data_IF_407932027866
#
_entry.id   IF_407932027866
#
_cell.length_a   1.000
_cell.length_b   1.000
_cell.length_c   1.000
_cell.angle_alpha   90.00
_cell.angle_beta   90.00
_cell.angle_gamma   90.00
#
_symmetry.space_group_name_H-M   'P 1'
#
loop_
_entity.id
_entity.type
_entity.pdbx_description
1 polymer ?
#
# COMPACT_ATOMS: atom_id res chain seq x y z
N UNK A 1 -28.96 27.99 -22.38
CA UNK A 1 -28.51 28.88 -21.28
C UNK A 1 -27.11 29.20 -21.33
N UNK A 2 -26.79 30.61 -21.83
CA UNK A 2 -25.55 30.98 -21.61
C UNK A 2 -25.17 31.53 -20.91
N UNK A 3 -24.13 31.11 -20.42
CA UNK A 3 -23.51 31.49 -18.85
C UNK A 3 -23.32 33.46 -19.17
N UNK A 4 -23.81 34.26 -17.93
CA UNK A 4 -23.45 35.53 -18.15
C UNK A 4 -22.51 35.70 -17.59
N UNK A 5 -21.70 37.16 -18.24
CA UNK A 5 -20.03 37.46 -17.20
C UNK A 5 -20.23 37.76 -16.02
N UNK A 6 -21.42 38.46 -15.28
CA UNK A 6 -21.84 38.89 -13.57
C UNK A 6 -20.87 37.73 -13.21
N UNK A 7 -21.67 36.13 -13.14
CA UNK A 7 -20.66 34.91 -12.80
C UNK A 7 -19.48 34.40 -12.44
N UNK A 8 -18.54 35.16 -13.41
CA UNK A 8 -17.15 35.59 -13.54
C UNK A 8 -16.38 36.15 -12.70
N UNK A 9 -17.00 37.27 -12.75
CA UNK A 9 -16.49 38.32 -12.00
C UNK A 9 -16.76 38.72 -10.82
N UNK A 10 -17.58 37.77 -9.96
CA UNK A 10 -17.51 37.87 -8.93
C UNK A 10 -16.93 37.47 -7.49
N UNK A 11 -15.89 36.75 -7.83
CA UNK A 11 -14.35 36.34 -6.83
C UNK A 11 -13.29 35.90 -6.98
N UNK A 12 -13.07 37.07 -8.25
CA UNK A 12 -11.58 36.76 -8.40
C UNK A 12 -10.59 37.55 -7.09
N UNK A 13 -10.41 37.05 -6.19
CA UNK A 13 -9.76 37.03 -5.22
C UNK A 13 -8.15 37.57 -5.46
N UNK A 14 -8.20 37.91 -4.27
CA UNK A 14 -6.18 38.92 -4.83
C UNK A 14 -5.50 37.42 -4.19
N UNK A 15 -4.49 36.54 -4.52
CA UNK A 15 -3.18 35.93 -4.44
C UNK A 15 -3.15 35.93 -2.78
N UNK A 16 -2.73 37.27 -2.65
CA UNK A 16 -2.56 37.66 -0.80
C UNK A 16 -3.37 37.47 0.12
N UNK A 17 -4.96 37.73 -0.49
CA UNK A 17 -5.88 37.27 0.33
C UNK A 17 -6.12 35.97 0.39
N UNK A 18 -5.44 35.10 -0.25
CA UNK A 18 -5.73 33.47 -0.29
C UNK A 18 -4.71 33.16 0.69
N UNK A 19 -3.53 34.00 0.92
CA UNK A 19 -2.45 33.66 1.75
C UNK A 19 -2.58 33.93 2.93
N UNK A 20 -3.78 34.97 3.54
CA UNK A 20 -3.58 35.15 4.68
C UNK A 20 -4.45 34.58 5.31
N UNK A 21 -5.84 33.81 4.45
CA UNK A 21 -7.08 33.15 5.12
C UNK A 21 -6.11 31.95 5.03
N UNK A 22 -5.59 30.88 4.61
CA UNK A 22 -4.54 29.69 4.51
C UNK A 22 -2.86 30.03 5.46
N UNK A 23 -3.34 30.72 6.56
CA UNK A 23 -2.06 30.73 7.31
C UNK A 23 -1.51 28.83 7.74
N UNK A 24 -0.97 28.52 7.12
CA UNK A 24 -0.48 27.10 6.67
C UNK A 24 -0.85 26.20 7.95
N UNK A 25 -1.58 25.57 8.14
CA UNK A 25 -1.53 24.71 8.97
C UNK A 25 -0.76 23.56 9.05
N UNK A 26 0.47 23.71 9.20
CA UNK A 26 1.02 22.62 9.07
C UNK A 26 0.81 21.33 9.94
N UNK A 27 -0.03 20.35 9.48
CA UNK A 27 -0.52 19.01 9.59
C UNK A 27 0.60 18.09 9.58
N UNK A 28 0.92 17.65 10.86
CA UNK A 28 2.34 16.86 11.22
C UNK A 28 1.86 15.40 9.72
N UNK A 29 2.64 14.99 9.40
CA UNK A 29 3.02 13.86 8.30
C UNK A 29 2.35 12.71 9.47
N UNK A 30 1.52 12.05 8.31
CA UNK A 30 0.61 10.66 9.32
C UNK A 30 1.63 9.90 9.61
N UNK A 31 1.99 9.34 10.77
CA UNK A 31 2.54 8.29 11.38
C UNK A 31 2.70 7.26 10.07
N UNK A 32 3.53 6.91 9.71
CA UNK A 32 3.96 5.79 8.28
C UNK A 32 3.20 4.58 9.88
N UNK A 33 2.51 3.59 9.04
CA UNK A 33 2.73 2.46 10.15
C UNK A 33 3.81 1.61 9.72
N UNK A 34 4.70 1.98 10.38
CA UNK A 34 6.10 1.15 10.27
C UNK A 34 5.95 -0.01 11.13
N UNK A 35 5.18 -0.54 11.12
CA UNK A 35 5.06 -2.17 11.88
C UNK A 35 5.33 -3.05 10.78
N UNK A 36 5.73 -4.25 10.49
CA UNK A 36 5.73 -5.10 9.50
C UNK A 36 4.71 -5.73 9.63
N UNK A 37 3.81 -6.14 8.54
CA UNK A 37 2.52 -6.65 8.54
C UNK A 37 2.59 -7.88 9.24
N UNK A 38 2.49 -8.42 10.02
CA UNK A 38 2.50 -9.96 10.10
C UNK A 38 1.66 -11.18 8.76
N UNK A 39 2.63 -11.64 8.30
CA UNK A 39 2.32 -13.01 6.62
C UNK A 39 1.62 -13.82 7.56
N UNK A 40 0.73 -14.41 6.54
CA UNK A 40 0.19 -15.57 7.06
C UNK A 40 1.25 -16.79 7.15
N UNK A 41 2.21 -16.92 6.63
CA UNK A 41 3.32 -17.34 6.57
C UNK A 41 4.07 -17.53 8.11
N UNK A 42 3.96 -16.01 8.57
CA UNK A 42 4.46 -15.91 9.84
C UNK A 42 3.48 -16.60 11.15
N UNK A 43 2.64 -16.18 10.94
CA UNK A 43 1.24 -17.22 11.58
C UNK A 43 1.35 -18.91 11.21
N UNK A 44 1.56 -19.33 10.34
CA UNK A 44 1.68 -20.97 10.21
C UNK A 44 2.99 -20.81 10.73
N UNK A 45 4.17 -20.44 10.70
CA UNK A 45 5.50 -20.65 11.31
C UNK A 45 5.58 -20.42 12.85
N UNK A 46 4.48 -19.82 13.50
CA UNK A 46 4.20 -19.60 15.43
C UNK A 46 3.31 -20.56 15.18
N UNK A 47 2.11 -21.26 14.37
CA UNK A 47 1.70 -22.59 14.64
C UNK A 47 2.62 -23.89 14.69
N UNK A 48 3.07 -23.96 13.46
CA UNK A 48 4.22 -25.24 13.70
C UNK A 48 5.16 -25.25 14.89
N UNK A 49 5.65 -24.24 15.44
CA UNK A 49 6.57 -24.09 16.11
C UNK A 49 5.36 -24.39 17.62
N UNK A 50 4.63 -24.19 17.66
CA UNK A 50 3.46 -24.52 19.08
C UNK A 50 2.79 -25.82 18.63
N UNK A 51 2.46 -26.30 18.12
CA UNK A 51 2.08 -27.61 17.52
C UNK A 51 3.43 -28.56 17.78
N UNK A 52 4.73 -28.68 17.35
CA UNK A 52 5.54 -29.58 17.43
C UNK A 52 5.49 -30.85 16.57
N UNK A 53 4.91 -31.80 17.59
CA UNK A 53 4.16 -33.21 16.88
C UNK A 53 3.23 -33.52 16.39
N UNK A 54 2.12 -32.68 16.81
CA UNK A 54 0.87 -32.49 16.18
C UNK A 54 0.69 -31.50 15.01
N UNK A 55 1.60 -31.39 14.63
CA UNK A 55 1.55 -30.24 13.08
C UNK A 55 1.40 -31.00 12.10
N UNK A 56 0.50 -31.25 11.21
CA UNK A 56 0.06 -31.51 10.21
C UNK A 56 1.43 -31.97 8.95
N UNK A 57 1.56 -33.57 8.93
CA UNK A 57 2.62 -33.90 8.36
C UNK A 57 2.43 -33.27 6.45
N UNK A 58 1.23 -33.00 6.20
CA UNK A 58 0.95 -32.68 4.46
C UNK A 58 1.14 -31.20 4.52
N UNK A 59 1.64 -30.36 5.18
CA UNK A 59 1.62 -28.57 5.24
C UNK A 59 3.11 -28.93 5.38
N UNK A 60 3.90 -28.03 4.28
CA UNK A 60 5.01 -27.74 4.35
C UNK A 60 4.93 -26.32 3.85
N UNK A 61 5.65 -25.63 4.89
CA UNK A 61 6.01 -24.36 4.60
C UNK A 61 7.82 -23.92 3.81
N UNK A 62 7.14 -23.38 2.57
CA UNK A 62 8.68 -23.13 1.66
C UNK A 62 9.14 -21.58 1.97
N UNK A 63 10.22 -21.28 1.77
CA UNK A 63 10.85 -20.42 2.02
C UNK A 63 10.03 -19.26 1.37
N UNK A 64 10.23 -18.12 1.53
CA UNK A 64 9.42 -16.70 0.89
C UNK A 64 10.45 -16.63 -0.12
N UNK A 65 9.77 -16.38 -1.01
CA UNK A 65 10.59 -16.16 -2.46
C UNK A 65 10.77 -14.64 -2.02
N UNK A 66 12.21 -14.42 -3.02
CA UNK A 66 12.30 -12.99 -3.36
C UNK A 66 12.60 -12.30 -4.76
N UNK A 67 12.28 -10.92 -4.99
CA UNK A 67 12.67 -10.46 -6.13
C UNK A 67 13.48 -11.15 -7.27
N UNK A 68 14.57 -11.46 -6.96
CA UNK A 68 15.21 -11.76 -7.35
C UNK A 68 15.32 -13.18 -8.67
N UNK A 69 14.39 -14.31 -7.41
CA UNK A 69 13.67 -15.44 -8.32
C UNK A 69 13.15 -15.35 -9.22
N UNK A 70 12.85 -14.14 -9.45
CA UNK A 70 11.92 -14.18 -11.05
C UNK A 70 12.69 -13.21 -12.09
N UNK A 71 13.93 -12.85 -11.72
CA UNK A 71 15.03 -12.18 -12.57
C UNK A 71 15.11 -12.43 -14.26
N UNK A 72 14.78 -14.08 -14.19
CA UNK A 72 15.16 -14.29 -15.60
C UNK A 72 13.69 -14.90 -15.96
N UNK A 73 12.46 -14.32 -15.33
CA UNK A 73 11.29 -14.71 -16.04
C UNK A 73 11.07 -13.41 -16.88
N UNK A 74 10.57 -13.99 -18.19
CA UNK A 74 9.85 -12.90 -19.18
C UNK A 74 9.21 -11.93 -18.27
N UNK A 75 9.04 -10.91 -19.19
CA UNK A 75 8.29 -9.47 -18.76
C UNK A 75 7.36 -9.65 -18.63
N UNK A 76 6.79 -10.52 -19.73
CA UNK A 76 5.01 -10.44 -20.35
C UNK A 76 4.36 -11.25 -19.08
N UNK A 77 5.50 -12.38 -18.23
CA UNK A 77 4.89 -13.62 -17.46
C UNK A 77 4.93 -12.82 -16.06
N UNK A 78 5.73 -12.31 -15.62
CA UNK A 78 6.34 -11.54 -14.47
C UNK A 78 5.63 -11.05 -13.63
N UNK A 79 3.92 -10.08 -14.28
CA UNK A 79 3.51 -9.24 -13.95
C UNK A 79 2.37 -10.02 -13.13
N UNK A 80 2.01 -11.42 -13.86
CA UNK A 80 1.04 -12.15 -13.37
C UNK A 80 1.40 -12.72 -12.59
N UNK A 81 2.73 -13.51 -12.52
CA UNK A 81 3.18 -14.69 -11.70
C UNK A 81 3.25 -13.30 -10.30
N UNK A 82 3.87 -12.36 -10.12
CA UNK A 82 3.78 -11.91 -8.95
C UNK A 82 2.32 -11.75 -7.94
N UNK A 83 1.98 -11.39 -9.08
CA UNK A 83 -0.02 -11.13 -8.35
C UNK A 83 -0.24 -12.61 -7.87
N UNK A 84 -0.24 -13.65 -8.58
CA UNK A 84 -0.45 -15.00 -8.35
C UNK A 84 0.52 -15.55 -6.98
N UNK A 85 1.45 -14.64 -5.97
CA UNK A 85 2.63 -14.94 -5.20
C UNK A 85 2.31 -13.82 -4.02
N UNK A 86 1.55 -13.08 -4.59
CA UNK A 86 1.18 -12.05 -3.48
C UNK A 86 0.06 -12.43 -2.37
N UNK A 87 0.48 -12.60 -1.18
CA UNK A 87 -0.36 -12.91 0.02
C UNK A 87 -1.46 -11.97 -0.24
N UNK A 88 -3.24 -12.29 -0.07
CA UNK A 88 -4.33 -11.53 -0.18
C UNK A 88 -5.01 -10.87 1.37
#
# INVERSE_FOLDING_TARGET
>A
MRASLPRLVARVIAKSEVASQNASKVYPAPLASKGPRVTTYNLLLQQKAEAGADYPANIRLEPPLVKTTLARVPADIRAELKDYLRER
#
